data_IF_159997707900
#
_entry.id   IF_159997707900
#
_cell.length_a   1.000
_cell.length_b   1.000
_cell.length_c   1.000
_cell.angle_alpha   90.00
_cell.angle_beta   90.00
_cell.angle_gamma   90.00
#
_symmetry.space_group_name_H-M   'P 1'
#
loop_
_entity.id
_entity.type
_entity.pdbx_description
1 polymer ?
#
# COMPACT_ATOMS: atom_id res chain seq x y z
N UNK A 1 -13.95 7.32 -7.13
CA UNK A 1 -12.64 6.55 -7.44
C UNK A 1 -12.83 6.13 -5.89
N UNK A 2 -12.45 5.04 -5.09
CA UNK A 2 -12.12 4.25 -4.13
C UNK A 2 -10.96 4.33 -3.68
N UNK A 3 -10.69 4.97 -2.60
CA UNK A 3 -8.95 5.11 -2.07
C UNK A 3 -8.63 4.39 -0.82
N UNK A 4 -8.09 3.98 -0.11
CA UNK A 4 -7.90 3.36 1.23
C UNK A 4 -6.25 4.24 1.32
N UNK A 5 -6.10 4.58 2.56
CA UNK A 5 -4.95 5.16 3.02
C UNK A 5 -4.11 4.27 4.35
N UNK A 6 -3.00 4.46 4.50
CA UNK A 6 -1.96 3.48 4.72
C UNK A 6 -0.31 4.50 5.58
N UNK A 7 -0.79 4.06 6.30
CA UNK A 7 0.64 4.24 7.22
C UNK A 7 1.88 3.83 7.52
N UNK A 8 2.86 4.21 6.96
CA UNK A 8 4.13 2.91 7.44
C UNK A 8 4.84 3.38 8.30
N UNK A 9 4.54 1.94 9.00
CA UNK A 9 4.95 2.22 10.67
C UNK A 9 6.34 1.61 10.79
N UNK A 10 7.52 0.96 9.66
CA UNK A 10 8.49 1.01 9.41
C UNK A 10 9.07 0.87 7.85
N UNK A 11 10.12 1.88 7.92
CA UNK A 11 11.26 1.76 6.55
C UNK A 11 11.60 0.66 5.99
N UNK A 12 10.37 0.09 4.59
CA UNK A 12 10.76 -1.18 3.86
C UNK A 12 11.08 -0.62 2.67
N UNK A 13 11.44 -1.61 1.88
CA UNK A 13 11.76 -1.64 -0.05
C UNK A 13 11.32 -2.86 -0.29
N UNK A 14 10.37 -2.66 -1.51
CA UNK A 14 9.70 -3.88 -2.03
C UNK A 14 9.98 -3.63 -3.41
N UNK A 15 10.66 -4.73 -4.14
CA UNK A 15 10.54 -4.28 -5.45
C UNK A 15 11.18 -2.84 -6.39
N UNK A 16 11.66 -2.19 -5.55
CA UNK A 16 12.55 -0.58 -5.65
C UNK A 16 11.67 0.29 -5.56
N UNK A 17 10.40 0.07 -4.19
CA UNK A 17 9.58 1.23 -4.19
C UNK A 17 9.97 1.10 -2.45
N UNK A 18 9.67 2.57 -2.59
CA UNK A 18 10.08 2.91 -0.78
C UNK A 18 8.69 2.68 -0.17
N UNK A 19 8.68 2.28 1.19
CA UNK A 19 7.83 2.81 2.08
C UNK A 19 8.92 3.33 3.32
N UNK A 20 8.88 4.84 3.64
CA UNK A 20 9.45 5.65 4.84
C UNK A 20 8.15 5.92 6.02
N UNK A 21 9.20 4.99 7.01
CA UNK A 21 8.67 5.23 8.13
C UNK A 21 7.68 6.48 8.57
N UNK A 22 6.44 6.52 9.19
CA UNK A 22 5.38 7.66 9.17
C UNK A 22 4.89 8.57 8.12
N UNK A 23 4.98 8.30 7.24
CA UNK A 23 4.93 8.19 5.86
C UNK A 23 3.28 7.90 5.89
N UNK A 24 2.03 8.47 5.11
CA UNK A 24 0.83 8.12 4.49
C UNK A 24 0.85 7.71 3.10
N UNK A 25 0.67 6.33 2.49
CA UNK A 25 0.43 6.22 0.92
C UNK A 25 -0.71 5.73 0.58
N UNK A 26 -1.31 5.98 -0.76
CA UNK A 26 -2.43 5.99 -1.08
C UNK A 26 -2.70 4.78 -1.68
N UNK A 27 -3.63 3.70 -1.40
CA UNK A 27 -4.07 2.99 -2.70
C UNK A 27 -5.20 3.08 -3.28
N UNK A 28 -5.11 3.50 -4.82
CA UNK A 28 -6.45 3.87 -5.36
C UNK A 28 -6.93 1.72 -6.12
N UNK A 29 -8.61 2.52 -6.09
CA UNK A 29 -9.63 1.11 -7.03
C UNK A 29 -9.06 1.59 -8.27
N UNK A 30 -8.31 -0.01 -9.10
CA UNK A 30 -8.60 0.10 -10.46
C UNK A 30 -9.59 -0.69 -11.13
N UNK A 31 -9.55 -1.11 -12.05
CA UNK A 31 -10.76 -1.74 -12.68
C UNK A 31 -11.00 -3.38 -12.39
N UNK A 32 -9.26 -3.78 -12.29
CA UNK A 32 -9.33 -5.26 -12.01
C UNK A 32 -8.94 -5.58 -10.41
N UNK A 33 -8.62 -4.31 -9.57
CA UNK A 33 -7.98 -4.72 -8.79
C UNK A 33 -7.31 -3.08 -8.01
N UNK A 34 -5.99 -3.16 -7.85
CA UNK A 34 -5.60 -1.74 -6.38
C UNK A 34 -4.56 -1.68 -6.96
N UNK A 35 -4.02 0.03 -6.99
CA UNK A 35 -2.59 0.53 -7.59
C UNK A 35 -2.26 1.11 -5.79
N UNK A 36 -1.30 0.80 -5.41
CA UNK A 36 -0.70 0.60 -4.21
C UNK A 36 0.48 2.40 -4.26
N UNK A 37 0.54 3.34 -4.54
CA UNK A 37 1.81 4.34 -4.84
C UNK A 37 2.18 4.48 -3.24
N UNK A 38 3.55 4.10 -3.83
CA UNK A 38 4.64 4.36 -3.01
C UNK A 38 6.19 5.29 -3.37
N UNK A 39 7.02 5.89 -2.25
CA UNK A 39 8.50 6.63 -3.30
C UNK A 39 8.92 5.23 -4.33
N UNK A 40 9.11 6.30 -5.40
CA UNK A 40 9.81 5.67 -6.44
C UNK A 40 8.53 4.95 -7.36
N UNK A 41 7.25 5.05 -7.43
CA UNK A 41 6.62 4.30 -8.28
C UNK A 41 5.24 3.35 -7.69
N UNK A 42 4.46 2.59 -8.37
CA UNK A 42 3.56 2.11 -8.03
C UNK A 42 3.28 0.95 -8.45
N UNK A 43 2.66 0.06 -7.06
CA UNK A 43 2.48 -1.20 -7.08
C UNK A 43 0.96 -1.86 -7.54
N UNK A 44 0.82 -2.53 -8.83
CA UNK A 44 -0.65 -3.05 -9.51
C UNK A 44 -0.60 -4.52 -9.02
N UNK A 45 -1.48 -4.46 -7.98
CA UNK A 45 -2.37 -5.53 -7.61
C UNK A 45 -3.66 -6.49 -7.84
N UNK A 46 -3.74 -7.44 -7.75
CA UNK A 46 -5.63 -7.71 -7.91
C UNK A 46 -6.07 -7.51 -7.12
N UNK A 47 -7.41 -7.61 -7.09
CA UNK A 47 -7.58 -7.20 -5.48
C UNK A 47 -7.57 -8.31 -4.59
N UNK A 48 -7.41 -9.64 -4.65
CA UNK A 48 -7.14 -10.80 -4.00
C UNK A 48 -5.53 -10.68 -3.48
N UNK A 49 -4.89 -10.56 -4.35
CA UNK A 49 -3.27 -10.14 -4.07
C UNK A 49 -3.35 -9.24 -2.80
N UNK A 50 -4.01 -8.06 -2.96
CA UNK A 50 -3.94 -7.16 -2.08
C UNK A 50 -4.49 -6.60 -0.98
N UNK A 51 -5.37 -7.34 -0.96
CA UNK A 51 -5.71 -7.85 0.70
C UNK A 51 -4.22 -9.10 1.34
N UNK A 52 -4.14 -9.79 0.37
CA UNK A 52 -3.77 -10.80 0.90
C UNK A 52 -2.11 -9.86 1.69
N UNK A 53 -1.21 -8.87 0.69
CA UNK A 53 -0.61 -8.08 1.01
C UNK A 53 -0.49 -7.74 1.90
N UNK A 54 -1.65 -6.84 2.27
CA UNK A 54 -1.80 -5.48 3.37
C UNK A 54 -2.02 -6.97 4.68
N UNK A 55 -2.55 -8.52 4.49
CA UNK A 55 -2.43 -9.53 5.89
C UNK A 55 -0.60 -9.64 6.23
N UNK A 56 -0.11 -9.76 4.85
CA UNK A 56 1.28 -10.45 4.74
C UNK A 56 1.93 -8.60 5.84
N UNK A 57 1.80 -7.44 5.03
CA UNK A 57 2.32 -6.50 6.03
C UNK A 57 1.59 -5.36 7.13
N UNK A 58 0.95 -6.53 7.18
CA UNK A 58 0.52 -5.93 8.86
C UNK A 58 0.71 -5.05 10.06
N UNK A 59 2.20 -5.53 10.28
CA UNK A 59 3.89 -5.31 10.65
C UNK A 59 4.36 -4.42 10.21
N UNK A 60 4.32 -3.57 9.54
CA UNK A 60 4.83 -2.39 8.42
C UNK A 60 4.20 -1.49 7.79
N UNK A 61 2.84 -2.02 8.18
CA UNK A 61 2.06 -0.55 7.47
C UNK A 61 0.66 -0.99 8.20
N UNK A 62 -0.31 0.45 8.25
CA UNK A 62 -1.52 -0.05 9.19
C UNK A 62 -2.38 0.79 8.33
N UNK A 63 -3.89 0.54 8.05
CA UNK A 63 -4.77 1.16 7.50
C UNK A 63 -4.92 2.34 8.42
N UNK A 64 -4.99 3.71 7.75
CA UNK A 64 -5.67 4.62 8.85
C UNK A 64 -7.12 4.89 7.84
N UNK A 65 -8.19 4.69 9.21
CA UNK A 65 -9.64 5.58 8.78
C UNK A 65 -9.77 7.04 8.69
N UNK A 66 -10.23 7.41 7.72
CA UNK A 66 -10.84 8.87 7.65
C UNK A 66 -11.92 9.25 7.95
#
# INVERSE_FOLDING_TARGET
>A
MEERKFKCLKSFTSEGRYCLRDEIYTAYKISHGWKFVFENGEMNFTSNLFERTLEDWNTVIEEVAE
#
